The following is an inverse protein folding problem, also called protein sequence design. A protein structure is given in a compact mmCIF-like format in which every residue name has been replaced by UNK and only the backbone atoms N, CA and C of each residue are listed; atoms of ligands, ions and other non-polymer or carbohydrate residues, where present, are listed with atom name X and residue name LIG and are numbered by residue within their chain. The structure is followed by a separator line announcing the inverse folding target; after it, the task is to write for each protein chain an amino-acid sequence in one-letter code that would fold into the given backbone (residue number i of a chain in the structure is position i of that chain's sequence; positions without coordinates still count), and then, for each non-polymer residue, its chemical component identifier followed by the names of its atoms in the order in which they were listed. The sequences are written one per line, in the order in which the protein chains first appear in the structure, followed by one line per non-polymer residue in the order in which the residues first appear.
data_IF_853452329297
#
_entry.id   IF_853452329297
#
_cell.length_a   1.000
_cell.length_b   1.000
_cell.length_c   1.000
_cell.angle_alpha   90.00
_cell.angle_beta   90.00
_cell.angle_gamma   90.00
#
_symmetry.space_group_name_H-M   'P 1'
#
loop_
_entity.id
_entity.type
_entity.pdbx_description
1 polymer ?
#
# COMPACT_ATOMS: atom_id res chain seq x y z
N UNK A 1 20.13 -6.71 19.64
CA UNK A 1 19.47 -6.19 18.26
C UNK A 1 18.27 -4.82 18.78
N UNK A 2 18.26 -3.98 18.51
CA UNK A 2 17.70 -2.77 18.87
C UNK A 2 16.40 -2.39 17.78
N UNK A 3 16.24 -3.03 16.23
CA UNK A 3 15.11 -3.26 15.54
C UNK A 3 14.34 -4.20 15.78
N UNK A 4 13.09 -3.74 16.02
CA UNK A 4 12.10 -4.83 16.30
C UNK A 4 11.04 -4.83 15.09
N UNK A 5 11.04 -4.27 14.18
CA UNK A 5 10.21 -4.39 12.93
C UNK A 5 11.22 -3.64 11.43
N UNK A 6 10.45 -4.22 10.10
CA UNK A 6 10.76 -3.20 9.22
C UNK A 6 9.63 -2.23 8.68
N UNK A 7 9.29 -1.24 8.34
CA UNK A 7 8.33 -0.89 7.74
C UNK A 7 8.69 -0.10 6.52
N UNK A 8 8.62 -0.96 5.41
CA UNK A 8 9.19 -0.44 3.78
C UNK A 8 7.50 0.42 3.56
N UNK A 9 7.58 1.28 2.70
CA UNK A 9 6.93 2.09 2.25
C UNK A 9 6.75 2.12 0.56
N UNK A 10 5.70 1.51 0.18
CA UNK A 10 5.72 1.54 -1.43
C UNK A 10 5.29 2.53 -1.84
N UNK A 11 6.01 3.74 -1.84
CA UNK A 11 5.88 4.99 -2.14
C UNK A 11 5.09 5.51 -3.63
N UNK A 12 4.20 6.28 -3.99
CA UNK A 12 3.75 6.26 -5.31
C UNK A 12 3.05 5.17 -6.08
N UNK A 13 3.16 3.82 -5.64
CA UNK A 13 2.72 2.94 -6.01
C UNK A 13 3.50 1.97 -6.90
N UNK A 14 4.70 2.29 -6.43
CA UNK A 14 5.95 1.79 -6.92
C UNK A 14 6.64 0.91 -5.60
N UNK A 15 6.58 -0.54 -5.78
CA UNK A 15 7.21 -1.27 -4.28
C UNK A 15 8.26 -0.92 -3.92
N UNK A 16 8.58 -1.50 -2.80
CA UNK A 16 9.98 -1.50 -2.07
C UNK A 16 10.16 -2.84 -3.08
N UNK A 17 11.46 -3.12 -2.85
CA UNK A 17 12.13 -4.12 -3.30
C UNK A 17 12.18 -5.20 -2.22
N UNK A 18 10.75 -5.81 -2.30
CA UNK A 18 10.23 -6.90 -0.95
C UNK A 18 11.18 -7.77 -1.47
N UNK A 19 11.57 -8.35 -2.55
CA UNK A 19 12.51 -9.66 -2.60
C UNK A 19 14.01 -9.57 -1.55
N UNK A 20 14.33 -8.61 -1.58
CA UNK A 20 15.11 -8.38 -0.71
C UNK A 20 15.50 -8.11 0.76
N UNK A 21 13.79 -7.98 1.26
CA UNK A 21 13.06 -7.24 2.41
C UNK A 21 13.00 -8.71 3.22
N UNK A 22 12.59 -9.41 2.45
CA UNK A 22 11.92 -10.98 2.93
C UNK A 22 13.31 -11.50 3.14
N UNK A 23 14.65 -11.36 2.68
CA UNK A 23 15.57 -12.08 2.42
C UNK A 23 16.36 -11.63 3.96
N UNK A 24 16.26 -9.94 4.21
CA UNK A 24 17.01 -9.80 5.43
C UNK A 24 15.54 -10.36 6.75
N UNK A 25 14.25 -10.21 6.42
CA UNK A 25 13.51 -10.20 7.67
C UNK A 25 13.68 -11.36 8.14
N UNK A 26 13.72 -12.62 7.15
CA UNK A 26 13.94 -14.20 7.25
C UNK A 26 15.57 -14.35 8.12
N UNK A 27 16.76 -13.62 8.14
CA UNK A 27 17.48 -13.93 8.08
C UNK A 27 17.90 -13.22 10.38
N UNK A 28 17.46 -12.21 9.98
CA UNK A 28 17.28 -11.64 11.41
C UNK A 28 16.10 -11.57 12.51
N UNK A 29 15.36 -12.65 11.72
CA UNK A 29 13.64 -12.78 12.24
C UNK A 29 13.12 -11.76 13.22
N UNK A 30 13.30 -10.72 12.39
CA UNK A 30 12.54 -9.46 12.38
C UNK A 30 11.49 -9.30 11.37
N UNK A 31 9.97 -9.04 11.92
CA UNK A 31 8.98 -8.59 11.16
C UNK A 31 8.79 -7.97 10.47
N UNK A 32 8.34 -7.82 9.38
CA UNK A 32 7.86 -6.61 7.70
C UNK A 32 6.31 -6.45 8.10
N UNK A 33 6.15 -4.92 8.13
CA UNK A 33 4.83 -4.15 8.11
C UNK A 33 4.78 -3.42 7.11
N UNK A 34 4.28 -3.80 5.97
CA UNK A 34 4.09 -3.56 4.96
C UNK A 34 3.85 -1.97 4.65
N UNK A 35 3.89 -0.64 4.40
CA UNK A 35 2.78 0.35 3.99
C UNK A 35 2.81 0.20 2.53
N UNK A 36 1.08 -0.38 2.52
CA UNK A 36 1.01 -0.26 1.14
C UNK A 36 0.17 0.55 0.42
N UNK A 37 -0.20 2.09 1.27
CA UNK A 37 -1.01 2.80 1.30
C UNK A 37 -1.28 3.48 0.05
N UNK A 38 -0.24 3.37 -0.92
CA UNK A 38 -0.08 3.85 -2.17
C UNK A 38 -0.26 2.58 -3.60
N UNK A 39 -0.23 1.62 -2.91
CA UNK A 39 0.11 0.38 -4.08
C UNK A 39 -0.78 -0.42 -3.78
N UNK A 40 -2.04 -0.49 -3.54
CA UNK A 40 -3.40 -1.12 -3.80
C UNK A 40 -3.16 -1.85 -5.28
N UNK A 41 -2.76 -3.25 -5.42
CA UNK A 41 -2.78 -3.79 -6.96
C UNK A 41 -1.38 -3.75 -7.24
N UNK A 42 -0.26 -3.16 -6.51
CA UNK A 42 1.01 -3.25 -7.03
C UNK A 42 1.38 -4.76 -7.00
N UNK A 43 2.71 -5.64 -7.44
CA UNK A 43 2.83 -6.34 -7.16
C UNK A 43 4.23 -6.60 -8.10
N UNK A 44 5.49 -7.44 -7.83
CA UNK A 44 6.56 -7.93 -7.68
C UNK A 44 6.42 -9.34 -8.31
N UNK A 45 6.91 -9.71 -9.29
CA UNK A 45 6.46 -11.32 -9.81
C UNK A 45 4.82 -11.52 -9.40
N UNK A 46 4.32 -10.87 -10.05
CA UNK A 46 2.61 -11.22 -9.54
C UNK A 46 2.76 -11.84 -8.19
N UNK A 47 3.65 -11.71 -7.47
CA UNK A 47 2.87 -11.53 -5.84
C UNK A 47 2.51 -9.55 -5.07
N UNK A 48 1.68 -9.96 -4.62
CA UNK A 48 0.73 -8.42 -4.20
C UNK A 48 1.22 -7.85 -3.16
N UNK A 49 1.50 -6.32 -3.25
CA UNK A 49 1.51 -5.35 -2.16
C UNK A 49 0.50 -5.76 -1.16
N UNK A 50 1.39 -5.66 0.28
CA UNK A 50 0.57 -6.12 1.45
C UNK A 50 0.88 -7.56 1.44
N UNK A 51 1.22 -8.75 1.14
CA UNK A 51 1.23 -9.95 0.95
C UNK A 51 2.58 -10.62 1.17
N UNK A 52 3.58 -9.65 1.65
CA UNK A 52 4.97 -9.92 1.53
C UNK A 52 5.45 -10.20 2.96
N UNK A 53 5.00 -9.42 4.00
CA UNK A 53 5.30 -8.95 4.79
C UNK A 53 4.43 -9.98 6.25
N UNK A 54 4.67 -9.52 7.55
CA UNK A 54 3.56 -10.29 8.60
C UNK A 54 2.10 -9.31 8.28
N UNK A 55 2.13 -8.10 7.65
CA UNK A 55 1.45 -7.49 8.07
C UNK A 55 1.26 -6.65 6.48
N UNK A 56 0.04 -6.15 5.85
CA UNK A 56 0.16 -5.15 5.02
C UNK A 56 -1.00 -4.00 5.21
N UNK A 57 -1.05 -2.67 5.74
CA UNK A 57 -1.76 -1.94 5.23
C UNK A 57 -2.02 -0.99 4.39
N UNK A 58 -3.17 -0.56 4.21
CA UNK A 58 -4.05 -0.09 2.89
C UNK A 58 -4.45 1.10 3.10
N UNK A 59 -4.42 2.38 2.80
CA UNK A 59 -5.64 3.45 3.29
C UNK A 59 -6.43 3.81 1.86
N UNK A 60 -7.58 4.14 2.34
CA UNK A 60 -9.04 3.87 2.01
C UNK A 60 -9.12 5.64 1.58
N UNK A 61 -8.27 6.53 2.00
CA UNK A 61 -8.45 8.66 2.07
C UNK A 61 -8.75 8.74 0.57
N UNK A 62 -9.78 9.64 0.65
CA UNK A 62 -10.45 10.24 -0.83
C UNK A 62 -9.36 10.29 -1.78
N UNK A 63 -7.79 10.78 -1.15
CA UNK A 63 -6.95 10.92 -2.62
C UNK A 63 -6.19 9.52 -2.91
N UNK A 64 -6.73 8.42 -2.75
CA UNK A 64 -6.09 7.31 -3.35
C UNK A 64 -6.59 6.55 -4.15
N UNK A 65 -5.87 5.17 -5.08
CA UNK A 65 -6.15 5.03 -6.22
C UNK A 65 -7.99 3.96 -5.86
N UNK A 66 -8.13 3.68 -4.78
CA UNK A 66 -9.51 2.91 -4.63
C UNK A 66 -9.56 3.92 -2.70
N UNK A 67 -10.68 4.40 -2.69
CA UNK A 67 -10.79 4.88 -1.43
C UNK A 67 -12.80 4.86 -1.05
N UNK A 68 -13.24 5.46 0.04
CA UNK A 68 -14.01 5.13 0.70
C UNK A 68 -15.20 6.55 1.15
N UNK A 69 -14.77 7.50 0.18
CA UNK A 69 -15.17 8.62 0.43
C UNK A 69 -14.69 9.92 1.77
N UNK A 70 -14.44 9.41 2.40
CA UNK A 70 -13.57 9.66 3.99
C UNK A 70 -12.59 8.87 4.52
N UNK A 71 -11.87 9.22 5.38
CA UNK A 71 -10.42 8.46 6.23
C UNK A 71 -10.91 6.78 6.23
N UNK A 72 -10.42 5.86 5.74
CA UNK A 72 -10.42 4.74 6.33
C UNK A 72 -8.64 3.58 5.81
N UNK A 73 -9.32 2.68 6.04
CA UNK A 73 -8.05 1.27 5.74
C UNK A 73 -8.31 0.39 5.91
N UNK A 74 -7.29 -1.01 5.57
CA UNK A 74 -7.35 -2.13 5.46
C UNK A 74 -5.79 -2.80 6.14
N UNK A 75 -6.18 -3.95 6.63
CA UNK A 75 -5.11 -4.60 7.50
C UNK A 75 -5.30 -5.95 6.64
N UNK A 76 -3.85 -5.94 6.32
CA UNK A 76 -4.02 -7.60 5.79
C UNK A 76 -2.80 -8.34 6.57
N UNK A 77 -2.98 -9.55 6.80
CA UNK A 77 -2.35 -10.91 7.47
C UNK A 77 -2.43 -11.78 6.67
N UNK A 78 -1.69 -13.38 6.91
CA UNK A 78 -1.89 -14.39 6.60
C UNK A 78 -1.70 -15.12 7.69
N UNK A 79 -1.83 -14.54 8.90
CA UNK A 79 -1.57 -14.97 10.36
C UNK A 79 -2.99 -14.86 10.84
N UNK A 80 -3.52 -16.14 10.83
CA UNK A 80 -5.11 -16.13 12.13
C UNK A 80 -4.68 -15.78 13.39
N UNK A 81 -3.24 -15.94 14.01
CA UNK A 81 -3.32 -15.36 15.61
C UNK A 81 -3.41 -14.33 15.50
N UNK A 82 -2.84 -13.29 14.61
CA UNK A 82 -2.71 -11.58 14.18
C UNK A 82 -3.66 -11.15 13.68
N UNK A 83 -4.56 -11.88 12.44
CA UNK A 83 -6.11 -11.62 12.28
C UNK A 83 -6.99 -11.67 13.46
N UNK A 84 -7.18 -12.46 14.56
CA UNK A 84 -7.79 -12.55 15.74
C UNK A 84 -7.44 -11.27 16.28
N UNK A 85 -6.11 -11.54 16.47
CA UNK A 85 -5.83 -10.28 17.77
C UNK A 85 -6.02 -8.29 16.92
N UNK A 86 -5.94 -8.65 15.52
CA UNK A 86 -6.31 -7.19 15.02
C UNK A 86 -8.30 -7.32 15.23
N UNK A 87 -8.62 -8.22 15.21
CA UNK A 87 -10.19 -7.82 15.08
C UNK A 87 -10.30 -6.85 16.93
N UNK A 88 -9.73 -7.59 17.50
CA UNK A 88 -10.09 -7.14 19.23
C UNK A 88 -9.50 -5.59 18.96
N UNK A 89 -8.06 -5.40 18.64
CA UNK A 89 -7.44 -4.00 18.78
C UNK A 89 -8.50 -2.93 17.34
N UNK A 90 -9.29 -3.52 17.13
CA UNK A 90 -9.78 -2.40 16.00
C UNK A 90 -10.95 -1.81 16.97
N UNK A 91 -11.30 -2.98 17.72
CA UNK A 91 -12.75 -2.29 18.58
C UNK A 91 -12.75 -2.59 19.90
N UNK A 92 -11.84 -1.77 20.61
CA UNK A 92 -11.64 -1.50 22.09
C UNK A 92 -11.23 -2.62 22.76
N UNK A 93 -10.15 -3.50 22.26
CA UNK A 93 -10.26 -5.05 22.65
C UNK A 93 -11.34 -6.04 23.28
N UNK A 94 -12.35 -5.88 22.93
CA UNK A 94 -13.64 -6.35 22.86
C UNK A 94 -13.91 -7.78 22.34
N UNK A 95 -14.48 -8.97 23.41
CA UNK A 95 -14.09 -10.21 22.92
C UNK A 95 -15.83 -10.57 22.64
N UNK A 96 -16.89 -9.59 23.27
CA UNK A 96 -18.22 -9.55 23.34
C UNK A 96 -18.60 -7.69 23.63
N UNK A 97 -20.19 -7.85 24.10
CA UNK A 97 -20.15 -6.14 24.28
C UNK A 97 -19.70 -5.69 25.13
N UNK A 98 -19.46 -6.80 26.63
CA UNK A 98 -19.42 -5.98 28.03
C UNK A 98 -17.89 -7.00 28.36
N UNK A 99 -17.18 -7.10 27.42
CA UNK A 99 -16.35 -7.66 28.41
C UNK A 99 -14.44 -7.48 27.24
N UNK A 100 -13.88 -6.52 27.71
CA UNK A 100 -12.18 -6.42 27.63
C UNK A 100 -11.62 -6.90 27.75
N UNK A 101 -10.94 -7.84 26.84
CA UNK A 101 -9.84 -8.78 26.36
C UNK A 101 -8.27 -8.02 26.75
N UNK A 102 -8.32 -6.97 25.82
CA UNK A 102 -7.02 -6.29 25.57
C UNK A 102 -7.42 -4.71 25.92
N UNK A 103 -6.53 -3.93 26.03
CA UNK A 103 -6.09 -2.29 25.49
C UNK A 103 -6.64 -2.00 23.53
N UNK A 104 -7.63 -1.72 23.53
CA UNK A 104 -7.49 -1.54 22.24
C UNK A 104 -8.40 0.21 21.62
N UNK A 105 -8.18 0.03 20.55
CA UNK A 105 -8.61 1.36 19.73
C UNK A 105 -10.08 1.50 19.19
N UNK A 106 -10.94 2.60 18.91
CA UNK A 106 -12.37 2.81 18.05
C UNK A 106 -11.35 3.01 16.38
N UNK A 107 -11.02 2.02 16.03
CA UNK A 107 -11.02 2.03 14.40
C UNK A 107 -11.38 0.67 13.63
N UNK A 108 -12.41 1.38 13.78
CA UNK A 108 -13.71 0.77 12.89
C UNK A 108 -13.79 1.14 11.67
N UNK A 109 -13.91 0.50 10.47
CA UNK A 109 -14.90 1.57 9.17
C UNK A 109 -16.24 1.01 9.47
N UNK A 110 -16.60 2.82 9.17
CA UNK A 110 -18.05 2.72 8.93
C UNK A 110 -18.86 2.14 8.13
N UNK A 111 -19.95 1.53 8.09
CA UNK A 111 -21.08 0.82 7.51
C UNK A 111 -21.01 1.79 6.12
N UNK A 112 -21.59 2.67 5.95
CA UNK A 112 -21.64 3.85 4.89
C UNK A 112 -20.07 3.56 3.93
N UNK A 113 -19.15 4.05 4.61
CA UNK A 113 -17.67 3.99 3.81
C UNK A 113 -17.47 2.61 3.24
N UNK A 114 -17.94 1.43 4.11
CA UNK A 114 -17.68 0.15 3.81
C UNK A 114 -18.75 -0.42 2.14
N UNK A 115 -19.65 0.06 2.70
CA UNK A 115 -20.89 0.26 1.33
C UNK A 115 -20.35 0.71 0.11
N UNK A 116 -19.08 1.79 0.04
CA UNK A 116 -18.72 2.48 -0.95
C UNK A 116 -17.70 2.20 -1.42
N UNK A 117 -16.95 1.19 -0.30
CA UNK A 117 -15.42 0.34 -0.70
C UNK A 117 -16.18 -0.50 -1.09
N UNK A 118 -17.17 -1.49 -1.27
CA UNK A 118 -17.70 -2.50 -2.01
C UNK A 118 -18.14 -2.48 -3.33
N UNK A 119 -18.72 -1.15 -3.26
CA UNK A 119 -18.62 -0.80 -5.33
C UNK A 119 -18.00 -0.43 -5.97
N UNK A 120 -17.12 0.11 -5.01
CA UNK A 120 -15.25 0.44 -5.82
C UNK A 120 -14.47 -0.51 -5.89
N UNK A 121 -14.39 -1.64 -5.12
CA UNK A 121 -13.51 -2.38 -4.79
C UNK A 121 -13.97 -3.28 -6.57
N UNK A 122 -14.71 -3.83 -7.01
CA UNK A 122 -14.66 -4.65 -8.41
C UNK A 122 -14.02 -3.92 -9.59
N UNK A 123 -14.31 -2.66 -9.69
CA UNK A 123 -13.61 -1.65 -10.24
C UNK A 123 -12.12 -1.09 -10.14
N UNK A 124 -11.29 -1.85 -9.20
CA UNK A 124 -10.22 -1.58 -8.66
C UNK A 124 -9.06 -1.97 -9.99
N UNK A 125 -9.55 -3.29 -10.87
CA UNK A 125 -8.37 -3.19 -11.99
C UNK A 125 -8.35 -2.55 -13.13
N UNK A 126 -9.72 -2.15 -13.38
CA UNK A 126 -9.99 -0.97 -14.17
C UNK A 126 -9.15 0.41 -14.01
N UNK A 127 -9.19 0.88 -12.94
CA UNK A 127 -8.53 2.01 -12.53
C UNK A 127 -7.02 2.26 -12.32
N UNK A 128 -6.56 0.54 -11.91
CA UNK A 128 -5.10 0.62 -12.19
C UNK A 128 -4.88 0.52 -13.38
N UNK A 129 -5.56 -0.53 -14.28
CA UNK A 129 -5.14 -0.08 -15.79
C UNK A 129 -5.01 1.03 -16.47
N UNK A 130 -5.85 1.97 -16.34
CA UNK A 130 -5.76 3.13 -17.27
C UNK A 130 -4.95 3.87 -15.84
N UNK A 131 -4.39 3.92 -15.15
CA UNK A 131 -3.05 4.53 -14.66
C UNK A 131 -2.42 4.45 -15.27
N UNK A 132 -1.68 3.20 -15.13
CA UNK A 132 -0.56 2.00 -16.31
C UNK A 132 -0.57 3.21 -17.25
N UNK A 133 -1.47 2.70 -18.05
CA UNK A 133 -1.71 3.44 -19.40
C UNK A 133 -1.67 4.99 -19.51
N UNK A 134 -1.97 5.59 -18.52
CA UNK A 134 -1.84 7.18 -18.10
C UNK A 134 -0.66 7.20 -18.32
N UNK A 135 0.46 6.56 -17.19
CA UNK A 135 1.48 6.92 -17.22
C UNK A 135 2.65 6.13 -18.55
N UNK A 136 1.99 5.19 -18.78
CA UNK A 136 3.15 4.84 -20.31
C UNK A 136 3.12 5.89 -21.00
N UNK A 137 1.64 6.64 -21.39
CA UNK A 137 1.18 7.68 -22.27
C UNK A 137 2.55 8.96 -22.27
N UNK A 138 2.66 9.25 -20.45
CA UNK A 138 3.43 10.55 -19.96
C UNK A 138 5.23 9.71 -20.20
N UNK A 139 5.19 8.58 -19.93
CA UNK A 139 6.74 7.66 -20.15
C UNK A 139 7.31 8.27 -21.81
N UNK A 140 6.31 7.90 -22.66
CA UNK A 140 6.53 8.12 -23.97
C UNK A 140 6.84 9.62 -23.97
N UNK A 141 5.72 10.81 -24.21
CA UNK A 141 6.27 12.07 -24.29
C UNK A 141 6.62 12.73 -23.35
N UNK A 142 7.64 12.37 -22.03
CA UNK A 142 8.51 13.09 -21.06
C UNK A 142 9.41 12.55 -21.38
N UNK A 143 10.01 10.87 -21.51
CA UNK A 143 11.16 10.57 -21.34
C UNK A 143 12.30 11.18 -22.41
N UNK A 144 12.10 11.99 -23.47
CA UNK A 144 13.01 12.13 -23.99
C UNK A 144 13.66 14.02 -23.68
N UNK A 145 12.70 14.32 -22.59
CA UNK A 145 12.89 15.55 -22.11
C UNK A 145 14.18 15.75 -21.50
N UNK A 146 15.31 16.68 -22.20
CA UNK A 146 16.74 16.41 -21.22
C UNK A 146 16.82 17.06 -19.96
N UNK A 147 15.79 17.51 -19.39
CA UNK A 147 15.81 18.76 -18.07
C UNK A 147 14.85 17.88 -16.52
N UNK A 148 14.64 16.33 -17.30
CA UNK A 148 13.67 15.62 -16.43
C UNK A 148 14.87 13.86 -16.14
N UNK A 149 14.24 13.43 -15.42
CA UNK A 149 14.90 11.73 -15.27
C UNK A 149 13.24 10.74 -14.99
N UNK A 150 12.88 10.16 -15.93
CA UNK A 150 11.85 8.80 -15.38
C UNK A 150 12.34 7.82 -14.16
N UNK A 151 11.61 7.43 -13.37
CA UNK A 151 11.88 6.52 -12.76
C UNK A 151 12.03 5.31 -13.55
N UNK A 152 13.23 4.17 -12.96
CA UNK A 152 12.93 3.15 -13.54
C UNK A 152 11.48 2.52 -13.85
N UNK A 153 11.49 1.17 -14.55
CA UNK A 153 10.44 0.84 -14.90
C UNK A 153 10.56 -1.23 -15.43
N UNK A 154 10.96 -1.25 -13.82
CA UNK A 154 11.03 -2.81 -14.45
C UNK A 154 10.38 -3.72 -14.69
N UNK A 155 10.22 -4.37 -15.35
CA UNK A 155 9.06 -5.76 -16.12
C UNK A 155 8.57 -6.70 -15.07
N UNK A 156 9.37 -7.02 -14.21
CA UNK A 156 8.91 -8.00 -12.95
C UNK A 156 8.29 -6.91 -11.92
N UNK A 157 7.86 -5.28 -11.86
CA UNK A 157 7.10 -4.85 -11.34
C UNK A 157 5.85 -4.30 -11.69
N UNK A 158 4.61 -4.55 -11.33
CA UNK A 158 3.46 -3.83 -11.39
C UNK A 158 2.99 -2.68 -10.56
N UNK A 159 3.82 -1.58 -11.53
CA UNK A 159 3.65 -0.30 -10.57
C UNK A 159 2.19 0.38 -11.11
N UNK A 160 1.29 0.76 -9.74
CA UNK A 160 0.12 1.07 -9.74
C UNK A 160 -0.11 2.93 -9.85
N UNK A 161 0.65 3.55 -10.02
CA UNK A 161 0.92 4.84 -10.11
C UNK A 161 -0.31 5.38 -9.66
N UNK A 162 -0.02 5.49 -7.81
CA UNK A 162 -1.11 6.08 -6.77
C UNK A 162 -0.69 8.08 -7.84
N UNK A 163 0.65 8.16 -7.29
CA UNK A 163 1.50 9.35 -8.43
C UNK A 163 2.19 9.40 -9.09
N UNK A 164 2.19 10.30 -10.35
CA UNK A 164 3.54 9.84 -11.21
C UNK A 164 4.56 10.79 -11.25
N UNK A 165 5.44 10.52 -11.45
CA UNK A 165 6.88 11.15 -10.65
C UNK A 165 7.77 11.58 -11.63
N UNK A 166 8.53 12.48 -11.49
CA UNK A 166 10.00 12.55 -12.71
C UNK A 166 10.99 13.42 -11.62
N UNK A 167 12.08 13.14 -11.58
CA UNK A 167 13.21 14.07 -11.06
C UNK A 167 13.72 15.46 -11.72
N UNK A 168 14.00 16.12 -11.85
CA UNK A 168 14.83 17.54 -12.38
C UNK A 168 15.63 17.09 -11.60
N UNK A 169 16.35 16.97 -13.02
CA UNK A 169 17.96 16.67 -13.41
C UNK A 169 18.81 18.29 -12.27
N UNK A 170 18.35 19.63 -12.99
CA UNK A 170 19.36 20.76 -12.19
C UNK A 170 18.17 21.60 -11.18
N UNK A 171 18.43 21.70 -9.90
CA UNK A 171 17.57 22.31 -8.92
C UNK A 171 17.46 23.82 -9.99
N UNK A 172 15.78 24.22 -9.79
CA UNK A 172 15.65 25.42 -10.55
C UNK A 172 14.68 25.08 -11.94
N UNK A 173 15.25 23.67 -12.26
CA UNK A 173 14.76 23.60 -14.28
C UNK A 173 13.20 23.75 -14.75
N UNK A 174 13.01 23.26 -13.32
CA UNK A 174 11.22 23.07 -13.69
C UNK A 174 10.77 24.20 -12.64
N UNK A 175 10.09 25.32 -13.15
CA UNK A 175 9.21 26.26 -12.39
C UNK A 175 7.92 26.32 -12.41
#
# INVERSE_FOLDING_TARGET
KKTKAIVPVHFTGYMTNMIKLEKLSKKYKIPIVEDACQSILGSINNKNAGTWGDFGAFSLHPLKNINVWSDGGIITTNNKKYYKHLLLLRNHGLIDRDTVKICGYNSRLDTFQAVVGNWLLPKAKSIAAQRIKNANYYDKHLGNLKEITIPPRPSNFKIVFHLYIVFAKKKGSIT
#
